data_IF_231482658440
#
_entry.id   IF_231482658440
#
_cell.length_a   1.000
_cell.length_b   1.000
_cell.length_c   1.000
_cell.angle_alpha   90.00
_cell.angle_beta   90.00
_cell.angle_gamma   90.00
#
_symmetry.space_group_name_H-M   'P 1'
#
loop_
_entity.id
_entity.type
_entity.pdbx_description
1 polymer ?
#
# COMPACT_ATOMS: atom_id res chain seq x y z
N UNK A 1 -12.21 -12.91 3.40
CA UNK A 1 -11.27 -12.06 4.59
C UNK A 1 -10.29 -11.70 3.61
N UNK A 2 -10.01 -10.71 4.07
CA UNK A 2 -8.84 -9.56 3.41
C UNK A 2 -7.62 -9.67 4.53
N UNK A 3 -6.52 -9.98 4.09
CA UNK A 3 -5.33 -10.67 4.48
C UNK A 3 -4.33 -9.39 3.82
N UNK A 4 -3.40 -8.46 4.90
CA UNK A 4 -2.22 -7.64 4.03
C UNK A 4 -1.00 -8.15 4.16
N UNK A 5 -0.25 -8.71 3.34
CA UNK A 5 1.34 -8.91 3.43
C UNK A 5 2.26 -7.46 3.40
N UNK A 6 3.08 -7.40 4.26
CA UNK A 6 3.78 -6.45 4.18
C UNK A 6 5.79 -7.16 4.36
N UNK A 7 6.51 -7.82 3.72
CA UNK A 7 7.47 -8.65 4.09
C UNK A 7 8.74 -7.74 4.41
N UNK A 8 8.67 -6.02 4.81
CA UNK A 8 9.63 -5.41 5.15
C UNK A 8 9.25 -4.19 5.98
N UNK A 9 8.23 -4.71 6.68
CA UNK A 9 7.43 -3.61 8.11
C UNK A 9 8.38 -2.86 8.64
N UNK A 10 7.95 -1.61 9.13
CA UNK A 10 9.24 -0.28 9.40
C UNK A 10 8.29 0.52 10.79
N UNK A 11 9.33 0.97 11.31
CA UNK A 11 8.52 1.69 12.58
C UNK A 11 9.22 2.98 11.62
N UNK A 12 7.99 3.80 11.36
CA UNK A 12 8.74 5.32 10.54
C UNK A 12 8.78 6.49 11.53
N UNK A 13 9.81 6.73 12.20
CA UNK A 13 10.39 8.18 12.76
C UNK A 13 9.87 8.87 12.57
N UNK A 14 8.73 9.68 12.52
CA UNK A 14 8.31 11.17 11.73
C UNK A 14 8.99 11.98 12.77
N UNK A 15 9.84 12.97 11.57
CA UNK A 15 10.20 14.29 12.85
C UNK A 15 9.79 15.32 11.89
N UNK A 16 9.93 16.54 13.10
CA UNK A 16 9.81 17.70 12.29
C UNK A 16 10.82 18.70 12.59
N UNK A 17 11.62 19.30 11.74
CA UNK A 17 12.30 19.80 12.12
C UNK A 17 12.57 21.70 11.54
N UNK A 18 13.14 22.56 12.08
CA UNK A 18 12.49 24.17 11.31
C UNK A 18 14.33 24.31 10.54
N UNK A 19 14.16 24.51 9.16
CA UNK A 19 15.50 24.56 8.98
C UNK A 19 16.05 24.14 8.74
N UNK A 20 16.75 22.61 8.36
CA UNK A 20 17.28 21.53 8.48
C UNK A 20 18.62 21.93 7.98
N UNK A 21 19.18 21.44 8.95
CA UNK A 21 20.98 21.84 7.99
C UNK A 21 21.67 20.41 8.10
N UNK A 22 22.37 19.85 6.97
CA UNK A 22 23.97 19.04 7.22
C UNK A 22 24.66 19.57 8.02
N UNK A 23 25.45 18.72 8.94
CA UNK A 23 26.70 19.40 9.91
C UNK A 23 26.43 19.99 10.87
N UNK A 24 25.56 20.14 11.40
CA UNK A 24 25.13 21.17 12.45
C UNK A 24 23.98 20.30 13.51
N UNK A 25 24.20 20.87 14.88
CA UNK A 25 23.08 19.94 15.33
C UNK A 25 21.38 20.30 15.26
N UNK A 26 20.73 19.79 14.63
CA UNK A 26 19.24 20.03 14.79
C UNK A 26 18.67 19.49 15.78
N UNK A 27 17.76 20.29 16.07
CA UNK A 27 16.54 20.13 17.37
C UNK A 27 15.16 19.75 17.08
N UNK A 28 14.22 19.12 17.07
CA UNK A 28 12.47 18.23 16.31
C UNK A 28 11.93 19.36 16.90
N UNK A 29 10.65 20.18 16.48
CA UNK A 29 10.03 20.63 16.95
C UNK A 29 8.98 19.11 17.41
N UNK A 30 8.57 18.41 16.65
CA UNK A 30 7.90 17.70 17.18
C UNK A 30 8.47 16.13 16.18
N UNK A 31 7.72 15.05 17.44
CA UNK A 31 8.29 13.76 16.95
C UNK A 31 7.21 12.78 17.22
N UNK A 32 7.04 11.52 16.41
CA UNK A 32 6.47 10.65 16.28
C UNK A 32 6.79 9.37 15.59
N UNK A 33 6.38 8.40 16.15
CA UNK A 33 6.55 6.97 16.16
C UNK A 33 5.42 6.05 15.56
N UNK A 34 5.44 5.67 14.13
CA UNK A 34 4.05 5.16 13.58
C UNK A 34 4.31 3.34 12.94
N UNK A 35 3.57 3.00 13.37
CA UNK A 35 4.35 1.72 12.61
C UNK A 35 3.54 1.58 11.28
N UNK A 36 4.92 1.55 10.23
CA UNK A 36 4.63 1.77 9.05
C UNK A 36 4.99 0.59 7.55
N UNK A 37 4.75 0.56 6.78
CA UNK A 37 4.66 -0.46 5.53
C UNK A 37 3.16 0.12 4.81
N UNK A 38 3.45 -0.47 3.05
CA UNK A 38 1.72 -0.34 2.73
C UNK A 38 1.15 -1.13 2.63
N UNK A 39 1.27 -2.78 2.94
CA UNK A 39 -0.17 -3.74 3.49
C UNK A 39 -0.62 -3.29 5.04
N UNK A 40 0.38 -2.86 5.70
CA UNK A 40 0.09 -2.16 7.35
C UNK A 40 -0.77 -1.06 7.03
N UNK A 41 -0.26 -0.01 6.18
CA UNK A 41 -1.08 0.99 6.11
C UNK A 41 -2.71 0.58 5.63
N UNK A 42 -2.34 -0.38 4.49
CA UNK A 42 -4.06 -0.50 3.98
C UNK A 42 -4.48 -1.11 4.67
N UNK A 43 -4.51 -2.53 6.16
CA UNK A 43 -4.86 -2.53 7.14
C UNK A 43 -5.36 -1.71 8.29
N UNK A 44 -4.98 -0.72 8.28
CA UNK A 44 -5.23 0.67 9.19
C UNK A 44 -6.58 1.48 8.51
N UNK A 45 -5.99 1.32 7.37
CA UNK A 45 -7.10 2.14 6.44
C UNK A 45 -8.80 1.77 6.21
N UNK A 46 -7.93 0.43 6.04
CA UNK A 46 -9.93 -0.57 6.16
C UNK A 46 -10.19 -0.67 7.27
N UNK A 47 -9.34 -0.76 8.71
CA UNK A 47 -9.98 -0.79 9.89
C UNK A 47 -10.66 0.66 9.99
N UNK A 48 -10.25 1.58 9.63
CA UNK A 48 -10.59 2.96 9.73
C UNK A 48 -12.14 3.09 9.13
N UNK A 49 -11.85 2.09 8.27
CA UNK A 49 -13.55 1.92 7.27
C UNK A 49 -14.46 1.19 8.02
N UNK A 50 -14.32 0.47 8.93
CA UNK A 50 -14.52 -0.67 9.67
C UNK A 50 -14.46 -2.07 8.95
N UNK A 51 -13.50 -2.12 7.92
CA UNK A 51 -13.50 -3.57 7.92
C UNK A 51 -12.43 -4.24 7.99
N UNK A 52 -12.00 -5.49 8.86
CA UNK A 52 -11.63 -6.30 9.74
C UNK A 52 -10.44 -7.17 8.32
N UNK A 53 -9.46 -7.04 8.39
CA UNK A 53 -8.69 -7.46 8.24
C UNK A 53 -6.72 -8.37 8.85
N UNK A 54 -6.50 -9.10 8.45
CA UNK A 54 -5.67 -9.43 9.31
C UNK A 54 -4.03 -9.15 8.38
N UNK A 55 -2.78 -8.78 9.21
CA UNK A 55 -1.58 -7.99 8.67
C UNK A 55 -0.82 -9.43 8.59
N UNK A 56 0.05 -9.35 7.85
CA UNK A 56 0.67 -10.42 8.05
C UNK A 56 2.64 -10.14 7.32
N UNK A 57 3.37 -10.79 7.83
CA UNK A 57 4.67 -10.30 6.90
C UNK A 57 5.78 -10.57 8.40
N UNK A 58 7.08 -10.13 8.26
CA UNK A 58 8.13 -10.75 9.12
C UNK A 58 8.28 -9.64 10.38
N UNK A 59 8.36 -9.97 11.44
CA UNK A 59 8.58 -8.85 12.47
C UNK A 59 9.92 -9.32 13.37
N UNK A 60 10.59 -8.27 13.79
CA UNK A 60 11.60 -8.61 14.81
C UNK A 60 12.56 -7.72 15.74
N UNK A 61 12.75 -8.24 16.68
CA UNK A 61 13.53 -7.09 17.79
C UNK A 61 12.43 -6.09 18.25
N UNK A 62 12.54 -5.63 19.30
CA UNK A 62 11.96 -4.54 19.53
C UNK A 62 11.02 -3.37 18.72
N UNK A 63 11.70 -3.44 17.59
CA UNK A 63 10.65 -2.32 16.81
C UNK A 63 9.69 -3.15 16.02
N UNK A 64 9.72 -4.85 16.05
CA UNK A 64 8.25 -5.78 15.51
C UNK A 64 7.86 -5.58 16.49
N UNK A 65 8.05 -5.55 18.65
CA UNK A 65 7.16 -5.19 19.29
C UNK A 65 6.08 -4.24 19.37
N UNK A 66 6.56 -3.41 18.58
CA UNK A 66 6.46 -1.59 18.97
C UNK A 66 4.94 -1.51 17.89
N UNK A 67 5.64 -2.42 16.46
CA UNK A 67 5.09 -2.40 15.14
C UNK A 67 3.67 -3.09 15.28
N UNK A 68 3.54 -3.91 15.90
CA UNK A 68 2.44 -5.03 16.89
C UNK A 68 1.63 -4.29 17.79
N UNK A 69 2.09 -4.02 18.46
CA UNK A 69 1.88 -2.61 19.84
C UNK A 69 0.70 -2.47 18.92
N UNK A 70 1.69 -1.52 18.49
CA UNK A 70 0.45 -0.18 17.75
C UNK A 70 -0.72 -0.78 16.73
N UNK A 71 -0.12 -2.18 16.32
CA UNK A 71 -1.68 -2.65 15.82
C UNK A 71 -2.52 -2.62 16.25
N UNK A 72 -2.08 -3.71 17.36
CA UNK A 72 -3.42 -4.03 18.61
C UNK A 72 -4.27 -3.23 19.33
N UNK A 73 -3.59 -2.07 19.68
CA UNK A 73 -3.87 -0.65 20.30
C UNK A 73 -5.12 0.02 19.00
N UNK A 74 -4.87 -0.05 18.30
CA UNK A 74 -5.98 -0.16 16.53
C UNK A 74 -6.89 -1.16 16.57
N UNK A 75 -6.67 -2.25 17.28
CA UNK A 75 -7.84 -3.48 17.43
C UNK A 75 -7.37 -4.32 15.47
N UNK A 76 -6.56 -3.79 15.51
CA UNK A 76 -6.00 -4.49 13.88
C UNK A 76 -5.48 -5.83 14.15
N UNK A 77 -6.11 -7.18 13.73
CA UNK A 77 -5.68 -8.50 14.13
C UNK A 77 -4.59 -8.47 13.36
N UNK A 78 -3.22 -9.49 13.69
CA UNK A 78 -2.15 -9.80 13.41
C UNK A 78 -1.56 -10.73 13.57
N UNK A 79 -0.82 -11.46 12.25
CA UNK A 79 -0.16 -13.07 12.21
C UNK A 79 1.52 -13.07 11.77
N UNK A 80 1.88 -11.77 12.20
CA UNK A 80 3.36 -12.04 11.39
C UNK A 80 4.58 -13.29 12.51
N UNK A 81 5.02 -13.22 10.96
CA UNK A 81 6.35 -14.77 11.31
C UNK A 81 7.47 -13.83 12.38
N UNK A 82 7.40 -14.22 13.37
CA UNK A 82 8.29 -13.48 14.72
C UNK A 82 9.93 -13.66 13.83
N UNK A 83 10.75 -12.83 13.77
CA UNK A 83 12.54 -13.48 13.05
C UNK A 83 13.61 -13.88 14.35
N UNK A 84 14.01 -14.93 14.53
CA UNK A 84 14.91 -15.03 15.28
C UNK A 84 15.76 -14.15 15.82
N UNK A 85 16.59 -13.68 14.80
CA UNK A 85 17.72 -12.60 14.71
C UNK A 85 17.20 -11.25 13.79
N UNK A 86 17.88 -9.88 14.77
CA UNK A 86 18.01 -8.33 13.67
C UNK A 86 16.65 -7.66 14.35
N UNK A 87 16.26 -6.82 13.90
CA UNK A 87 14.81 -6.31 14.19
C UNK A 87 14.84 -5.50 12.45
N UNK A 88 13.14 -5.54 13.13
CA UNK A 88 12.43 -4.62 11.74
C UNK A 88 12.65 -3.26 11.80
N UNK A 89 13.14 -2.50 10.31
CA UNK A 89 13.41 -1.56 9.98
C UNK A 89 12.33 -0.46 10.69
N UNK A 90 13.13 0.83 10.90
CA UNK A 90 13.39 2.26 11.16
C UNK A 90 13.26 3.24 10.26
N UNK A 91 12.30 3.54 9.71
CA UNK A 91 12.52 4.65 8.61
C UNK A 91 12.83 6.40 9.19
N UNK A 92 13.20 7.14 8.99
CA UNK A 92 12.97 8.49 9.65
C UNK A 92 12.55 9.03 8.19
N UNK A 93 11.42 9.86 8.63
CA UNK A 93 10.96 11.03 7.87
C UNK A 93 10.88 11.96 8.43
N UNK A 94 11.57 12.90 7.57
CA UNK A 94 11.94 14.06 8.17
C UNK A 94 11.30 15.10 7.47
N UNK A 95 10.31 15.99 7.76
CA UNK A 95 10.23 17.57 7.87
C UNK A 95 10.12 18.41 7.57
N UNK A 96 10.69 19.40 6.71
CA UNK A 96 11.40 20.22 6.81
C UNK A 96 11.20 21.72 5.96
N UNK A 97 11.76 22.40 5.03
CA UNK A 97 11.29 23.06 3.81
C UNK A 97 11.16 21.77 2.68
N UNK A 98 11.95 20.77 2.74
CA UNK A 98 11.48 19.68 1.94
C UNK A 98 11.37 18.36 2.74
N UNK A 99 10.67 17.28 1.99
CA UNK A 99 10.02 16.18 2.69
C UNK A 99 11.82 15.56 2.21
N UNK A 100 12.08 14.61 3.63
CA UNK A 100 13.23 13.52 3.18
C UNK A 100 13.15 12.57 3.61
N UNK A 101 13.27 11.15 3.07
CA UNK A 101 13.19 10.02 3.82
C UNK A 101 14.10 9.06 3.50
N UNK A 102 14.55 8.80 4.73
CA UNK A 102 15.67 7.79 4.91
C UNK A 102 15.12 6.74 5.41
N UNK A 103 15.38 5.51 4.50
CA UNK A 103 14.72 4.15 4.75
C UNK A 103 15.71 3.18 4.89
N UNK A 104 15.39 2.36 6.11
CA UNK A 104 16.51 1.34 6.40
C UNK A 104 16.24 -0.05 5.37
N UNK A 105 17.22 -0.81 5.12
CA UNK A 105 17.30 -1.77 4.36
C UNK A 105 16.56 -3.00 5.04
N UNK A 106 16.16 -2.62 6.09
CA UNK A 106 15.85 -3.96 7.15
C UNK A 106 16.29 -5.16 7.46
N UNK A 107 15.63 -6.06 8.32
CA UNK A 107 16.29 -7.19 8.38
C UNK A 107 16.97 -8.68 7.82
N UNK A 108 17.59 -9.34 8.30
CA UNK A 108 17.68 -10.90 7.34
C UNK A 108 17.01 -11.56 7.09
N UNK A 109 16.23 -12.37 6.90
CA UNK A 109 15.05 -13.23 6.82
C UNK A 109 15.76 -14.37 6.43
N UNK A 110 15.25 -15.66 7.07
CA UNK A 110 16.38 -16.98 7.49
C UNK A 110 14.64 -18.08 6.61
N UNK A 111 15.65 -19.33 6.00
CA UNK A 111 14.54 -20.15 5.25
C UNK A 111 13.37 -20.86 6.10
N UNK A 112 13.81 -20.70 7.24
CA UNK A 112 12.52 -21.62 8.52
C UNK A 112 11.27 -20.46 8.50
N UNK A 113 11.87 -19.29 8.63
CA UNK A 113 11.54 -17.61 8.64
C UNK A 113 10.37 -17.75 7.35
N UNK A 114 10.70 -17.94 6.49
CA UNK A 114 9.88 -17.75 4.94
C UNK A 114 8.86 -19.06 4.76
N UNK A 115 9.43 -20.06 5.62
CA UNK A 115 8.39 -21.44 5.38
C UNK A 115 7.37 -21.21 6.34
N UNK A 116 7.40 -20.36 7.75
CA UNK A 116 6.69 -19.71 8.42
C UNK A 116 6.10 -18.81 8.16
N UNK A 117 6.29 -18.25 7.09
CA UNK A 117 5.37 -17.38 5.98
C UNK A 117 4.47 -18.14 5.22
N UNK A 118 5.12 -19.33 4.71
CA UNK A 118 4.09 -19.52 3.71
C UNK A 118 3.15 -20.62 4.14
N UNK A 119 3.75 -21.14 5.58
CA UNK A 119 2.52 -21.96 6.53
C UNK A 119 1.32 -21.19 6.72
N UNK A 120 1.79 -20.03 7.50
CA UNK A 120 0.09 -19.22 7.22
C UNK A 120 -0.18 -19.00 6.46
N UNK A 121 0.47 -18.34 4.93
CA UNK A 121 -0.21 -17.77 3.89
C UNK A 121 -1.33 -19.70 3.19
N UNK A 122 -0.71 -20.56 3.64
CA UNK A 122 -1.52 -21.76 3.59
C UNK A 122 -3.05 -21.79 3.53
N UNK A 123 -3.02 -21.14 5.17
CA UNK A 123 -4.35 -21.29 5.58
C UNK A 123 -5.45 -20.25 5.16
N UNK A 124 -4.86 -19.46 3.98
CA UNK A 124 -6.29 -18.65 2.87
C UNK A 124 -7.25 -19.62 2.58
N UNK A 125 -8.21 -18.97 2.20
CA UNK A 125 -9.55 -19.45 1.62
C UNK A 125 -10.15 -19.18 0.25
N UNK A 126 -10.64 -20.06 -0.29
CA UNK A 126 -11.12 -19.34 -1.45
C UNK A 126 -11.59 -17.96 -1.97
N UNK A 127 -11.67 -17.29 -2.61
CA UNK A 127 -12.44 -16.18 -2.08
C UNK A 127 -11.75 -15.00 -1.27
N UNK A 128 -10.62 -15.35 -0.35
CA UNK A 128 -9.74 -14.56 0.24
C UNK A 128 -8.88 -13.43 -0.56
N UNK A 129 -8.38 -12.07 -0.10
CA UNK A 129 -8.11 -11.34 -0.97
C UNK A 129 -6.92 -10.93 -0.15
N UNK A 130 -5.56 -11.53 -1.10
CA UNK A 130 -4.31 -11.01 -0.19
C UNK A 130 -3.86 -9.78 -0.87
N UNK A 131 -3.34 -8.82 0.02
CA UNK A 131 -3.03 -7.34 -0.90
C UNK A 131 -1.45 -7.93 -0.17
N UNK A 132 -0.98 -7.86 -1.37
CA UNK A 132 1.10 -7.63 -1.31
C UNK A 132 1.25 -6.27 -1.96
N UNK A 133 1.99 -5.81 -0.78
CA UNK A 133 2.31 -4.28 -1.06
C UNK A 133 2.89 -3.87 -0.39
N UNK A 134 4.44 -3.32 -0.70
CA UNK A 134 5.21 -2.68 -0.68
C UNK A 134 6.77 -3.68 -1.19
N UNK A 135 7.67 -3.00 -0.53
CA UNK A 135 8.88 -3.22 -1.11
C UNK A 135 9.44 -4.68 -0.84
N UNK A 136 10.42 -5.68 -1.62
CA UNK A 136 10.99 -6.48 -0.99
C UNK A 136 12.45 -6.08 -0.31
N UNK A 137 12.34 -6.84 0.82
CA UNK A 137 13.89 -7.12 0.89
C UNK A 137 15.17 -7.41 0.39
N UNK A 138 16.51 -6.90 0.49
CA UNK A 138 17.38 -7.48 -0.53
C UNK A 138 17.72 -8.87 0.19
N UNK A 139 17.47 -9.54 1.08
CA UNK A 139 17.53 -10.70 1.33
C UNK A 139 16.56 -11.52 0.93
N UNK A 140 15.42 -11.57 0.56
CA UNK A 140 14.48 -12.21 -0.38
C UNK A 140 14.41 -11.58 -2.04
N UNK A 141 14.06 -12.86 -2.61
CA UNK A 141 14.53 -12.82 -4.13
C UNK A 141 13.44 -11.88 -4.41
N UNK A 142 13.68 -11.20 -5.46
CA UNK A 142 13.01 -10.04 -6.41
C UNK A 142 11.69 -10.81 -6.55
N UNK A 143 11.11 -11.88 -6.76
CA UNK A 143 10.49 -12.49 -7.12
C UNK A 143 9.14 -13.32 -5.83
N UNK A 144 10.03 -12.62 -5.11
CA UNK A 144 8.78 -13.13 -3.63
C UNK A 144 7.38 -13.36 -3.70
N UNK A 145 6.97 -12.16 -3.78
CA UNK A 145 5.36 -12.03 -4.43
C UNK A 145 5.26 -13.30 -5.42
N UNK A 146 5.73 -13.34 -6.78
CA UNK A 146 5.43 -13.63 -7.51
C UNK A 146 5.54 -15.49 -7.25
N UNK A 147 6.43 -15.78 -5.90
CA UNK A 147 6.38 -17.29 -5.57
C UNK A 147 5.27 -17.59 -4.72
N UNK A 148 4.83 -16.32 -4.09
CA UNK A 148 3.83 -16.56 -3.22
C UNK A 148 2.08 -16.72 -3.92
N UNK A 149 1.88 -16.03 -4.77
CA UNK A 149 0.52 -16.02 -5.62
C UNK A 149 0.63 -17.88 -6.35
N UNK A 150 2.11 -17.79 -7.12
CA UNK A 150 2.22 -19.25 -8.01
C UNK A 150 1.49 -20.09 -6.91
N UNK A 151 1.82 -20.35 -5.77
CA UNK A 151 1.78 -21.18 -4.28
C UNK A 151 0.13 -21.42 -4.24
N UNK A 152 -0.42 -19.83 -4.40
CA UNK A 152 -1.74 -19.72 -4.23
C UNK A 152 -2.99 -19.51 -5.00
N UNK A 153 -2.46 -19.55 -6.34
CA UNK A 153 -3.02 -19.69 -7.35
C UNK A 153 -4.67 -20.73 -7.67
N UNK A 154 -3.82 -21.64 -7.14
CA UNK A 154 -4.90 -23.09 -7.33
C UNK A 154 -6.07 -22.80 -6.00
N UNK A 155 -6.18 -22.05 -5.16
CA UNK A 155 -6.96 -21.68 -4.31
C UNK A 155 -7.94 -20.18 -4.36
N UNK A 156 -7.92 -20.62 -5.99
CA UNK A 156 -8.79 -19.11 -6.35
C UNK A 156 -8.48 -17.89 -4.98
N UNK A 157 -7.43 -17.14 -4.66
CA UNK A 157 -7.04 -15.74 -4.46
C UNK A 157 -7.09 -14.92 -4.55
N UNK A 158 -8.34 -13.72 -4.37
CA UNK A 158 -7.91 -12.69 -5.22
C UNK A 158 -6.52 -11.94 -4.69
N UNK A 159 -5.79 -11.26 -5.77
CA UNK A 159 -4.50 -10.74 -5.55
C UNK A 159 -4.46 -9.08 -5.61
N UNK A 160 -4.24 -8.46 -4.73
CA UNK A 160 -4.35 -7.32 -4.97
C UNK A 160 -2.52 -6.34 -5.03
N UNK A 161 -2.32 -6.21 -6.04
CA UNK A 161 -0.37 -5.97 -6.07
C UNK A 161 -0.35 -4.13 -5.75
N UNK A 162 0.51 -3.79 -4.66
CA UNK A 162 0.85 -2.31 -4.56
C UNK A 162 2.37 -2.54 -4.88
N UNK A 163 3.01 -2.69 -5.52
CA UNK A 163 4.65 -2.99 -5.39
C UNK A 163 5.19 -1.95 -6.55
N UNK A 164 6.74 -2.09 -6.49
CA UNK A 164 7.43 -1.58 -7.85
C UNK A 164 7.34 -1.96 -8.94
N UNK A 165 7.73 -1.41 -9.91
CA UNK A 165 7.94 -1.90 -11.34
C UNK A 165 7.74 -3.50 -11.73
N UNK A 166 9.48 -3.97 -11.26
CA UNK A 166 9.48 -5.42 -11.52
C UNK A 166 8.70 -6.20 -10.98
N UNK A 167 8.10 -5.97 -9.83
CA UNK A 167 7.43 -6.68 -9.28
C UNK A 167 6.10 -6.87 -9.32
N UNK A 168 5.56 -5.66 -9.80
CA UNK A 168 3.88 -5.84 -10.35
C UNK A 168 4.11 -6.47 -11.33
N UNK A 169 5.59 -6.25 -12.66
CA UNK A 169 5.14 -7.05 -13.74
C UNK A 169 5.21 -8.39 -13.79
N UNK A 170 6.13 -8.37 -12.79
CA UNK A 170 6.00 -10.19 -12.52
C UNK A 170 4.30 -10.92 -11.80
N UNK A 171 3.90 -10.05 -11.62
CA UNK A 171 2.48 -10.77 -11.00
C UNK A 171 1.86 -10.84 -11.99
N UNK A 172 1.51 -10.01 -13.10
CA UNK A 172 0.15 -10.36 -14.38
C UNK A 172 0.09 -11.36 -14.37
N UNK A 173 0.81 -12.33 -14.56
CA UNK A 173 0.78 -14.01 -15.28
C UNK A 173 -0.52 -14.59 -14.36
N UNK A 174 -0.26 -13.91 -12.87
CA UNK A 174 -1.66 -14.31 -11.94
C UNK A 174 -2.59 -13.85 -11.84
N UNK A 175 -2.92 -12.61 -12.76
CA UNK A 175 -4.12 -11.98 -13.06
C UNK A 175 -4.81 -11.31 -11.88
N UNK A 176 -3.68 -10.74 -10.91
CA UNK A 176 -4.29 -9.89 -9.83
C UNK A 176 -5.67 -8.99 -10.02
N UNK A 177 -6.47 -8.73 -9.06
CA UNK A 177 -7.74 -8.25 -9.13
C UNK A 177 -7.45 -6.67 -9.37
N UNK A 178 -6.27 -6.55 -8.53
CA UNK A 178 -6.13 -5.24 -8.86
C UNK A 178 -4.81 -4.81 -9.04
N UNK A 179 -4.10 -3.51 -9.69
CA UNK A 179 -2.72 -3.42 -9.32
C UNK A 179 -2.55 -1.67 -9.29
N UNK A 180 -1.85 -1.54 -8.55
CA UNK A 180 -2.00 0.31 -8.17
C UNK A 180 -0.75 0.94 -8.42
N UNK A 181 -0.02 1.49 -9.95
CA UNK A 181 1.21 2.12 -9.81
C UNK A 181 0.59 3.43 -9.73
N UNK A 182 1.59 4.17 -9.38
CA UNK A 182 1.68 5.83 -10.12
C UNK A 182 2.14 5.73 -10.95
N UNK A 183 1.83 7.41 -11.57
CA UNK A 183 2.29 7.82 -13.16
C UNK A 183 3.80 7.78 -13.09
N UNK A 184 4.67 7.70 -12.06
CA UNK A 184 6.22 7.55 -11.91
C UNK A 184 6.57 6.12 -12.36
N UNK A 185 5.75 5.42 -11.49
CA UNK A 185 6.11 3.97 -11.52
C UNK A 185 5.88 2.95 -12.50
N UNK A 186 4.18 3.62 -13.46
CA UNK A 186 3.90 3.34 -14.76
C UNK A 186 4.71 3.89 -15.96
N UNK A 187 5.86 4.75 -15.48
CA UNK A 187 6.56 5.59 -16.86
C UNK A 187 7.85 4.84 -16.99
N UNK A 188 8.20 4.50 -15.38
CA UNK A 188 9.43 3.68 -15.53
C UNK A 188 9.28 2.38 -16.06
N UNK A 189 8.14 1.90 -16.05
CA UNK A 189 7.58 -0.04 -16.27
C UNK A 189 8.03 0.59 -17.88
N UNK A 190 7.05 1.07 -18.50
CA UNK A 190 7.15 1.36 -20.06
C UNK A 190 8.53 2.33 -20.59
N UNK A 191 9.26 3.21 -19.68
CA UNK A 191 10.55 4.25 -20.38
C UNK A 191 9.91 5.24 -20.55
N UNK A 192 9.26 5.55 -20.13
CA UNK A 192 8.16 7.64 -20.91
C UNK A 192 7.93 8.12 -19.73
N UNK A 193 7.59 9.74 -19.58
CA UNK A 193 6.72 10.17 -18.93
C UNK A 193 5.32 10.37 -18.80
N UNK A 194 5.04 10.35 -17.69
CA UNK A 194 3.36 10.10 -17.64
C UNK A 194 2.95 11.65 -16.35
N UNK A 195 2.20 12.71 -17.18
CA UNK A 195 2.13 13.69 -16.31
C UNK A 195 0.47 13.97 -16.03
N UNK A 196 -0.13 13.72 -16.83
CA UNK A 196 -1.72 13.97 -16.82
C UNK A 196 -2.69 12.40 -17.14
N UNK A 197 -3.88 12.34 -16.90
CA UNK A 197 -4.44 11.18 -16.67
C UNK A 197 -4.79 10.62 -18.42
N UNK A 198 -4.61 11.26 -19.10
CA UNK A 198 -4.95 10.80 -20.47
C UNK A 198 -3.22 10.41 -21.21
N UNK A 199 -2.05 10.63 -20.32
CA UNK A 199 -0.77 10.19 -20.59
C UNK A 199 -1.15 8.47 -19.85
N UNK A 200 -1.67 8.31 -19.07
CA UNK A 200 -1.80 7.38 -18.43
C UNK A 200 -2.38 6.15 -19.49
N UNK A 201 -3.59 6.02 -19.58
CA UNK A 201 -4.63 5.70 -20.27
C UNK A 201 -4.31 3.91 -20.88
N UNK A 202 -3.21 5.14 -21.99
CA UNK A 202 -2.71 3.65 -22.77
C UNK A 202 -1.95 2.74 -22.21
N UNK A 203 -1.23 3.13 -21.47
CA UNK A 203 -0.56 2.52 -20.55
C UNK A 203 -0.75 1.32 -19.43
N UNK A 204 -2.26 2.03 -18.87
CA UNK A 204 -2.84 1.12 -18.25
C UNK A 204 -3.80 0.24 -18.64
N UNK A 205 -4.16 0.41 -19.67
CA UNK A 205 -5.02 -0.48 -20.40
C UNK A 205 -3.86 -1.59 -21.52
N UNK A 206 -2.44 -1.72 -21.27
CA UNK A 206 -1.37 -2.03 -21.42
C UNK A 206 -0.93 -2.84 -20.16
N UNK A 207 -1.05 -2.97 -19.21
CA UNK A 207 -1.57 -3.35 -17.81
C UNK A 207 -2.50 -4.56 -17.70
N UNK A 208 -3.43 -4.18 -18.25
CA UNK A 208 -4.57 -5.33 -18.29
C UNK A 208 -4.25 -5.64 -19.19
N UNK A 209 -4.15 -5.63 -20.48
CA UNK A 209 -3.91 -6.68 -21.80
C UNK A 209 -2.86 -7.99 -21.04
N UNK A 210 -1.66 -7.12 -20.31
CA UNK A 210 -0.41 -8.18 -19.55
C UNK A 210 -0.90 -9.08 -18.50
N UNK A 211 -2.44 -9.15 -18.25
CA UNK A 211 -3.14 -9.97 -17.03
C UNK A 211 -3.40 -9.56 -15.97
N UNK A 212 -3.41 -7.71 -15.75
CA UNK A 212 -3.93 -7.38 -14.41
C UNK A 212 -5.83 -6.98 -14.91
N UNK A 213 -6.20 -7.60 -13.67
CA UNK A 213 -7.92 -6.86 -13.95
C UNK A 213 -8.40 -6.04 -13.86
N UNK A 214 -7.96 -4.95 -13.14
CA UNK A 214 -7.84 -3.51 -12.74
C UNK A 214 -6.84 -2.97 -12.71
N UNK A 215 -6.78 -1.92 -13.07
CA UNK A 215 -5.30 -0.80 -13.05
C UNK A 215 -5.69 0.39 -12.42
N UNK A 216 -5.54 0.64 -11.31
CA UNK A 216 -5.88 1.71 -10.81
C UNK A 216 -4.19 2.64 -10.98
N UNK A 217 -4.37 4.35 -11.47
CA UNK A 217 -3.02 4.99 -11.77
C UNK A 217 -3.32 5.84 -10.70
N UNK A 218 -2.44 6.02 -9.62
CA UNK A 218 -2.93 7.74 -9.08
C UNK A 218 -1.86 8.83 -9.92
N UNK A 219 -2.03 10.20 -9.67
CA UNK A 219 -1.67 10.60 -10.07
C UNK A 219 -1.58 12.35 -9.20
N UNK A 220 -1.22 12.16 -7.95
CA UNK A 220 -1.52 13.04 -6.88
C UNK A 220 -2.45 13.75 -7.50
N UNK A 221 -2.00 15.59 -7.14
CA UNK A 221 -2.99 16.41 -7.35
C UNK A 221 -3.99 16.54 -8.74
N UNK A 222 -3.58 15.71 -9.63
CA UNK A 222 -3.97 15.23 -10.52
C UNK A 222 -5.40 14.16 -10.86
N UNK A 223 -5.01 14.00 -9.71
CA UNK A 223 -6.56 12.37 -9.37
C UNK A 223 -5.72 10.88 -9.67
N UNK A 224 -6.66 10.94 -10.49
CA UNK A 224 -6.74 8.81 -10.90
C UNK A 224 -7.17 8.35 -12.00
N UNK A 225 -6.96 7.15 -12.56
CA UNK A 225 -7.31 6.94 -14.01
C UNK A 225 -7.61 5.24 -13.15
N UNK A 226 -8.71 4.35 -13.67
CA UNK A 226 -9.16 3.44 -13.62
C UNK A 226 -9.24 2.60 -14.93
N UNK A 227 -8.75 1.65 -15.41
CA UNK A 227 -8.83 0.82 -16.58
C UNK A 227 -9.15 -0.62 -15.46
N UNK A 228 -10.88 -0.74 -15.76
CA UNK A 228 -11.52 -2.07 -15.30
C UNK A 228 -10.96 -3.61 -16.30
N UNK A 229 -11.48 -4.75 -16.20
CA UNK A 229 -11.74 -5.77 -16.54
C UNK A 229 -12.23 -5.93 -17.85
N UNK A 230 -12.72 -4.52 -18.01
CA UNK A 230 -13.57 -5.29 -19.32
C UNK A 230 -13.26 -3.96 -20.51
N UNK A 231 -12.02 -3.57 -19.90
CA UNK A 231 -11.47 -1.95 -20.59
C UNK A 231 -12.50 -0.63 -20.75
N UNK A 232 -13.31 -0.11 -19.73
CA UNK A 232 -13.75 0.56 -19.83
C UNK A 232 -12.93 1.50 -18.50
N UNK A 233 -13.05 2.70 -18.85
CA UNK A 233 -11.92 4.01 -18.75
C UNK A 233 -12.38 5.14 -17.70
N UNK A 234 -12.21 4.88 -16.54
CA UNK A 234 -12.84 6.22 -15.68
C UNK A 234 -11.78 7.07 -14.86
N UNK A 235 -12.23 8.27 -14.95
CA UNK A 235 -10.82 9.18 -14.60
C UNK A 235 -11.52 10.29 -14.07
N UNK A 236 -11.20 10.93 -12.62
CA UNK A 236 -11.45 11.93 -12.03
C UNK A 236 -10.34 12.48 -11.45
N UNK A 237 -10.31 13.83 -11.82
CA UNK A 237 -9.52 14.95 -10.85
C UNK A 237 -9.70 14.47 -9.20
N UNK A 238 -8.34 14.93 -8.54
CA UNK A 238 -8.54 14.96 -7.04
C UNK A 238 -9.43 16.16 -7.02
N UNK A 239 -9.92 15.67 -5.60
CA UNK A 239 -10.63 16.63 -4.54
C UNK A 239 -9.61 17.66 -4.33
N UNK A 240 -10.90 19.05 -4.20
CA UNK A 240 -9.64 20.05 -3.53
C UNK A 240 -9.79 20.13 -2.16
N UNK A 241 -8.62 20.07 -1.32
CA UNK A 241 -8.55 20.21 -0.32
C UNK A 241 -7.18 20.95 0.38
N UNK A 242 -6.97 21.40 1.44
CA UNK A 242 -5.35 21.55 2.26
C UNK A 242 -5.05 19.95 2.78
N UNK A 243 -3.46 20.07 1.67
CA UNK A 243 -2.47 19.26 1.88
C UNK A 243 -1.86 18.96 3.24
N UNK A 244 -2.11 18.19 4.03
CA UNK A 244 -1.60 17.62 5.61
C UNK A 244 -0.62 16.70 5.80
N UNK A 245 -0.68 15.70 4.73
CA UNK A 245 0.56 14.64 4.76
C UNK A 245 0.19 13.62 3.82
N UNK A 246 1.23 13.67 2.75
CA UNK A 246 0.89 12.64 1.78
C UNK A 246 1.11 11.21 1.78
N UNK A 247 1.60 10.49 2.95
CA UNK A 247 2.48 9.22 3.52
C UNK A 247 0.84 8.22 3.54
N UNK A 248 0.87 7.22 2.31
CA UNK A 248 -0.51 6.03 2.80
C UNK A 248 -1.46 6.74 1.57
N UNK A 249 -1.20 7.70 1.14
CA UNK A 249 -2.60 8.36 0.24
C UNK A 249 -2.87 7.17 -0.89
N UNK A 250 -1.96 6.26 -1.18
CA UNK A 250 -1.89 5.18 -2.42
C UNK A 250 -2.60 3.91 -1.67
N UNK A 251 -1.91 3.97 -0.34
CA UNK A 251 -2.61 2.41 0.65
C UNK A 251 -4.09 2.86 0.87
N UNK A 252 -4.54 4.26 1.10
CA UNK A 252 -5.65 4.56 1.25
C UNK A 252 -6.86 3.76 -0.04
N UNK A 253 -5.94 4.41 -1.11
CA UNK A 253 -7.00 4.53 -2.00
C UNK A 253 -7.12 2.68 -2.50
N UNK A 254 -6.19 1.10 -2.39
CA UNK A 254 -6.51 0.36 -2.03
C UNK A 254 -7.70 -0.06 -1.30
N UNK A 255 -7.81 0.64 0.12
CA UNK A 255 -8.47 -0.06 1.01
C UNK A 255 -9.67 0.64 0.87
N UNK A 256 -10.16 2.05 0.14
CA UNK A 256 -11.12 2.47 -0.58
C UNK A 256 -11.83 2.02 -1.78
N UNK A 257 -10.94 1.38 -2.50
CA UNK A 257 -11.30 0.23 -3.23
C UNK A 257 -11.75 -0.70 -3.23
N UNK A 258 -10.95 -1.49 -2.36
CA UNK A 258 -11.66 -2.85 -1.79
C UNK A 258 -12.78 -2.76 -1.18
N UNK A 259 -13.01 -1.57 -0.22
CA UNK A 259 -14.78 -1.35 0.40
C UNK A 259 -15.68 -1.40 -0.74
N UNK A 260 -15.47 -0.85 -1.59
CA UNK A 260 -16.77 -0.95 -2.21
C UNK A 260 -16.72 -2.00 -3.37
N UNK A 261 -15.86 -2.17 -3.83
CA UNK A 261 -15.53 -3.57 -4.64
C UNK A 261 -16.44 -4.73 -4.33
N UNK A 262 -16.22 -4.90 -2.93
CA UNK A 262 -16.59 -5.93 -2.32
C UNK A 262 -18.14 -5.51 -2.08
N UNK A 263 -18.97 -4.79 -1.61
CA UNK A 263 -19.69 -4.62 -1.40
C UNK A 263 -20.89 -4.50 -2.50
N UNK A 264 -20.41 -3.68 -3.70
CA UNK A 264 -21.61 -3.51 -4.53
C UNK A 264 -20.83 -4.30 -6.00
N UNK A 265 -19.38 -4.50 -6.38
CA UNK A 265 -18.80 -5.47 -7.27
C UNK A 265 -18.89 -4.48 -8.33
N UNK A 266 -18.96 -2.85 -8.07
CA UNK A 266 -19.17 -2.31 -9.14
C UNK A 266 -17.99 -1.23 -8.96
N UNK A 267 -17.22 -1.54 -10.13
CA UNK A 267 -15.47 -0.63 -10.05
C UNK A 267 -15.67 0.61 -10.49
N UNK A 268 -16.60 1.43 -11.21
CA UNK A 268 -16.67 2.60 -11.36
C UNK A 268 -16.95 3.39 -9.59
N UNK A 269 -17.76 3.14 -9.07
CA UNK A 269 -17.73 3.15 -7.71
C UNK A 269 -16.70 2.83 -6.79
N UNK A 270 -16.01 1.66 -7.21
CA UNK A 270 -14.98 1.35 -5.85
C UNK A 270 -13.67 2.26 -6.63
N UNK A 271 -13.89 2.69 -7.77
CA UNK A 271 -12.60 3.72 -8.23
C UNK A 271 -12.77 5.04 -7.11
N UNK A 272 -14.50 5.95 -7.35
CA UNK A 272 -14.33 6.84 -6.53
C UNK A 272 -14.00 6.65 -5.15
N UNK A 273 -14.84 5.79 -4.25
CA UNK A 273 -14.14 5.44 -3.34
C UNK A 273 -12.92 5.35 -2.63
N UNK A 274 -11.95 4.95 -3.65
CA UNK A 274 -10.59 4.56 -3.42
C UNK A 274 -9.82 6.00 -3.69
N UNK A 275 -10.02 6.98 -4.57
CA UNK A 275 -10.16 8.00 -4.96
C UNK A 275 -10.32 8.93 -3.63
N UNK A 276 -11.61 8.79 -3.10
CA UNK A 276 -12.09 9.59 -1.85
C UNK A 276 -11.30 9.51 -0.52
N UNK A 277 -11.16 7.81 -0.57
CA UNK A 277 -10.43 7.59 0.77
C UNK A 277 -8.64 8.29 0.26
N UNK A 278 -8.05 8.10 -0.58
CA UNK A 278 -6.92 8.43 -0.85
C UNK A 278 -7.01 9.90 -0.41
N UNK A 279 -7.99 10.44 -1.32
CA UNK A 279 -7.86 12.22 -1.01
C UNK A 279 -8.27 12.41 0.25
N UNK A 280 -9.04 12.27 1.49
CA UNK A 280 -9.50 12.24 2.20
C UNK A 280 -8.10 11.80 3.63
N UNK A 281 -7.26 11.36 3.45
CA UNK A 281 -6.19 10.88 4.17
C UNK A 281 -5.04 11.68 3.55
N UNK A 282 -4.64 12.49 2.45
CA UNK A 282 -4.11 13.28 2.35
C UNK A 282 -4.75 14.86 2.97
N UNK A 283 -5.80 14.51 3.37
CA UNK A 283 -6.23 16.18 4.39
C UNK A 283 -6.58 15.86 5.57
N UNK A 284 -6.02 14.60 6.20
CA UNK A 284 -5.86 14.54 7.77
C UNK A 284 -4.42 14.16 8.22
N UNK A 285 -4.39 14.67 9.62
CA UNK A 285 -3.09 14.31 10.10
C UNK A 285 -3.20 12.52 10.18
N UNK A 286 -2.90 11.96 9.33
CA UNK A 286 -2.49 10.53 9.35
C UNK A 286 -3.54 9.92 8.30
N UNK A 287 -4.34 8.89 8.59
CA UNK A 287 -5.15 8.51 7.54
C UNK A 287 -6.76 8.52 8.42
N UNK A 288 -7.34 9.10 7.13
CA UNK A 288 -8.59 9.56 7.45
C UNK A 288 -9.55 8.62 8.23
N UNK A 289 -10.72 9.17 8.88
CA UNK A 289 -11.89 8.38 9.02
C UNK A 289 -12.43 8.09 8.65
N UNK A 290 -13.90 7.32 8.21
CA UNK A 290 -14.82 6.53 7.43
C UNK A 290 -15.64 8.25 7.69
N UNK A 291 -16.16 8.74 7.78
CA UNK A 291 -16.33 9.95 8.36
C UNK A 291 -16.29 10.78 6.81
N UNK A 292 -14.83 11.33 6.95
CA UNK A 292 -14.35 12.10 6.13
C UNK A 292 -14.24 11.44 4.72
N UNK A 293 -14.18 10.19 4.75
CA UNK A 293 -14.23 9.51 3.32
C UNK A 293 -15.63 9.36 2.77
N UNK A 294 -16.24 9.11 3.55
CA UNK A 294 -17.83 8.68 3.19
C UNK A 294 -18.49 10.63 2.44
N UNK A 295 -17.99 11.30 3.17
CA UNK A 295 -18.36 12.68 2.82
C UNK A 295 -17.48 13.25 1.65
N UNK A 296 -16.64 13.05 1.41
CA UNK A 296 -15.88 13.47 0.31
C UNK A 296 -16.24 12.62 -0.56
N UNK A 297 -16.76 11.22 -0.54
CA UNK A 297 -17.39 10.33 -1.50
C UNK A 297 -18.35 11.01 -2.44
N UNK A 298 -19.84 11.19 -1.03
CA UNK A 298 -20.87 12.06 -1.97
C UNK A 298 -20.59 13.02 -2.65
N UNK A 299 -19.69 13.79 -2.34
CA UNK A 299 -19.19 14.73 -3.93
C UNK A 299 -18.38 14.75 -4.99
N UNK A 300 -18.22 13.06 -5.09
CA UNK A 300 -17.45 13.28 -6.36
C UNK A 300 -18.68 12.01 -7.13
N UNK A 301 -19.89 11.78 -6.77
CA UNK A 301 -20.83 10.85 -7.11
C UNK A 301 -21.85 12.11 -7.98
#
# INVERSE_FOLDING_TARGET
MIFTLTVNPSLDYMIQVSHFKTGIVNRVLSEQFMAGGKGINVSIMLKNLGIESVALGFVGGFVGREIEGQLKEKNIKTDFVQLKNGTSRINVKLKSEEETDINAKGPEIDKSEIEGLFFKLNGLKENDILVLAGSIPKTLPDDFYAQIMERLVQKKIQFVVDAENKILMQSLKYRPLLVKPNNFELGQIFNVELNTRGDVIPYAKKLRELGARNVLVSLAGEGAVLVDEHGNVFEKEAPKGKVLNSVGAGDSMVAGFLLEYLASSDTERAFLMGLSAGSASVFSDGFATKENVVNLFKTLR
#
